data_IF_598332231438
#
_entry.id   IF_598332231438
#
_cell.length_a   1.000
_cell.length_b   1.000
_cell.length_c   1.000
_cell.angle_alpha   90.00
_cell.angle_beta   90.00
_cell.angle_gamma   90.00
#
_symmetry.space_group_name_H-M   'P 1'
#
loop_
_entity.id
_entity.type
_entity.pdbx_description
1 polymer ?
#
# COMPACT_ATOMS: atom_id res chain seq x y z
N UNK A 1 -13.17 26.25 -12.84
CA UNK A 1 -13.08 25.75 -11.45
C UNK A 1 -11.75 26.01 -10.75
N UNK A 2 -11.48 26.78 -10.23
CA UNK A 2 -10.39 27.46 -9.32
C UNK A 2 -9.13 26.39 -9.11
N UNK A 3 -8.37 26.06 -9.10
CA UNK A 3 -7.03 25.43 -8.83
C UNK A 3 -7.18 25.22 -7.59
N UNK A 4 -6.95 25.97 -6.80
CA UNK A 4 -7.06 25.39 -5.30
C UNK A 4 -8.24 24.92 -4.81
N UNK A 5 -9.71 24.85 -5.68
CA UNK A 5 -10.80 24.10 -5.27
C UNK A 5 -10.70 22.16 -5.67
N UNK A 6 -10.19 23.01 -6.89
CA UNK A 6 -9.28 21.23 -7.46
C UNK A 6 -8.11 20.39 -6.48
N UNK A 7 -7.10 21.21 -5.95
CA UNK A 7 -6.17 20.61 -5.16
C UNK A 7 -7.18 20.26 -3.65
N UNK A 8 -7.83 21.18 -3.61
CA UNK A 8 -8.62 20.66 -1.88
C UNK A 8 -9.34 19.61 -1.94
N UNK A 9 -10.08 19.27 -3.32
CA UNK A 9 -11.30 18.29 -3.11
C UNK A 9 -10.11 17.01 -3.18
N UNK A 10 -9.13 16.54 -4.19
CA UNK A 10 -8.08 16.19 -4.63
C UNK A 10 -7.63 15.55 -3.49
N UNK A 11 -7.11 16.55 -2.14
CA UNK A 11 -6.41 16.26 -1.33
C UNK A 11 -7.38 15.34 0.08
N UNK A 12 -8.78 16.02 -0.12
CA UNK A 12 -9.75 15.28 0.55
C UNK A 12 -10.57 13.91 0.30
N UNK A 13 -10.61 13.77 -1.08
CA UNK A 13 -10.44 12.60 -1.47
C UNK A 13 -9.20 11.33 -1.02
N UNK A 14 -8.31 11.94 -1.31
CA UNK A 14 -7.21 11.13 -1.00
C UNK A 14 -7.00 10.56 0.44
N UNK A 15 -7.62 11.65 1.25
CA UNK A 15 -7.53 11.25 2.64
C UNK A 15 -8.38 10.45 2.90
N UNK A 16 -9.58 10.37 2.51
CA UNK A 16 -10.71 9.63 2.84
C UNK A 16 -10.64 7.97 2.20
N UNK A 17 -9.82 7.89 0.75
CA UNK A 17 -9.76 6.85 0.29
C UNK A 17 -8.10 6.55 1.22
N UNK A 18 -7.20 6.94 1.45
CA UNK A 18 -5.98 6.47 2.82
C UNK A 18 -6.44 5.77 4.45
N UNK A 19 -7.91 6.15 4.55
CA UNK A 19 -8.29 5.86 5.58
C UNK A 19 -9.46 4.75 6.07
N UNK A 20 -9.77 4.73 4.78
CA UNK A 20 -10.80 3.46 4.55
C UNK A 20 -9.80 2.46 4.36
N UNK A 21 -8.78 2.73 3.40
CA UNK A 21 -7.31 1.62 3.23
C UNK A 21 -7.01 0.71 4.80
N UNK A 22 -6.70 2.01 5.37
CA UNK A 22 -5.94 1.99 6.44
C UNK A 22 -6.93 1.03 7.34
N UNK A 23 -8.33 1.40 7.72
CA UNK A 23 -9.26 0.52 8.45
C UNK A 23 -9.63 -1.00 7.98
N UNK A 24 -9.25 -1.20 6.57
CA UNK A 24 -9.36 -2.08 6.01
C UNK A 24 -8.20 -3.04 6.45
N UNK A 25 -7.39 -2.80 6.45
CA UNK A 25 -5.78 -3.29 6.31
C UNK A 25 -6.19 -3.87 7.98
N UNK A 26 -6.08 -2.68 8.79
CA UNK A 26 -6.30 -3.47 10.40
C UNK A 26 -7.28 -4.39 10.80
N UNK A 27 -8.65 -4.40 9.91
CA UNK A 27 -9.36 -5.38 10.01
C UNK A 27 -9.05 -6.57 9.35
N UNK A 28 -8.23 -6.87 8.40
CA UNK A 28 -7.42 -7.71 8.38
C UNK A 28 -6.03 -8.13 9.21
N UNK A 29 -5.17 -7.49 9.90
CA UNK A 29 -4.49 -8.06 10.61
C UNK A 29 -5.33 -8.87 11.62
N UNK A 30 -6.56 -8.19 12.54
CA UNK A 30 -7.84 -8.80 13.66
C UNK A 30 -8.04 -10.08 12.87
N UNK A 31 -8.55 -9.77 11.71
CA UNK A 31 -9.39 -11.62 11.09
C UNK A 31 -8.26 -12.52 11.50
N UNK A 32 -7.01 -12.19 10.52
CA UNK A 32 -5.57 -13.14 10.60
C UNK A 32 -5.48 -13.94 11.63
N UNK A 33 -4.87 -12.76 12.66
CA UNK A 33 -4.97 -13.02 14.10
C UNK A 33 -6.07 -14.60 14.51
N UNK A 34 -7.14 -14.04 14.41
CA UNK A 34 -8.06 -14.44 15.22
C UNK A 34 -8.02 -15.93 14.87
N UNK A 35 -8.53 -15.75 13.54
CA UNK A 35 -8.63 -17.48 12.36
C UNK A 35 -7.26 -18.20 12.80
N UNK A 36 -5.99 -17.26 13.05
CA UNK A 36 -4.78 -18.27 13.59
C UNK A 36 -4.81 -18.97 14.54
N UNK A 37 -5.30 -17.96 15.76
CA UNK A 37 -5.31 -18.79 17.02
C UNK A 37 -6.42 -19.17 17.33
N UNK A 38 -7.45 -19.50 16.61
CA UNK A 38 -8.72 -20.29 16.96
C UNK A 38 -8.76 -21.67 15.89
N UNK A 39 -7.65 -21.86 14.78
CA UNK A 39 -7.89 -22.72 13.98
C UNK A 39 -8.77 -22.84 12.92
N UNK A 40 -9.01 -21.81 12.25
CA UNK A 40 -10.26 -21.37 11.19
C UNK A 40 -9.23 -21.31 10.31
N UNK A 41 -8.03 -21.21 10.12
CA UNK A 41 -6.52 -20.55 8.75
C UNK A 41 -6.81 -22.32 7.81
N UNK A 42 -7.11 -23.01 8.66
CA UNK A 42 -7.49 -24.31 7.66
C UNK A 42 -8.93 -24.75 6.91
N UNK A 43 -9.96 -24.35 7.82
CA UNK A 43 -11.43 -24.51 7.65
C UNK A 43 -11.86 -23.61 6.11
N UNK A 44 -11.84 -24.52 5.39
CA UNK A 44 -12.57 -24.01 4.27
C UNK A 44 -13.70 -23.97 4.39
N UNK A 45 -14.58 -23.01 5.11
CA UNK A 45 -15.88 -22.66 5.45
C UNK A 45 -16.78 -22.33 4.01
N UNK A 46 -16.95 -24.07 3.18
CA UNK A 46 -17.19 -23.37 1.85
C UNK A 46 -18.30 -22.36 1.74
N UNK A 47 -18.55 -22.25 0.15
CA UNK A 47 -19.12 -21.66 -0.73
C UNK A 47 -20.91 -21.47 -0.26
N UNK A 48 -20.48 -20.55 0.67
CA UNK A 48 -21.90 -20.06 1.41
C UNK A 48 -22.29 -18.87 1.25
N UNK A 49 -22.55 -18.10 0.16
CA UNK A 49 -23.31 -16.61 -0.03
C UNK A 49 -22.22 -15.83 -0.55
N UNK A 50 -21.41 -15.82 -1.88
CA UNK A 50 -21.33 -14.15 -2.95
C UNK A 50 -20.18 -13.67 -2.24
N UNK A 51 -19.51 -13.95 -0.67
CA UNK A 51 -18.22 -13.76 -0.06
C UNK A 51 -17.60 -14.97 -0.29
N UNK A 52 -16.33 -14.77 -1.11
CA UNK A 52 -15.33 -15.96 -1.44
C UNK A 52 -14.26 -15.45 -0.01
N UNK A 53 -14.09 -15.56 1.32
CA UNK A 53 -13.17 -15.67 1.77
C UNK A 53 -12.35 -16.33 2.08
N UNK A 54 -11.62 -16.65 0.85
CA UNK A 54 -10.50 -17.16 0.72
C UNK A 54 -9.45 -16.92 1.90
N UNK A 55 -9.70 -17.48 2.87
CA UNK A 55 -9.01 -17.84 4.55
C UNK A 55 -8.14 -19.22 4.68
N UNK A 56 -8.32 -19.90 3.43
CA UNK A 56 -7.71 -21.53 3.31
C UNK A 56 -6.45 -21.00 2.60
N UNK A 57 -5.32 -21.08 3.55
CA UNK A 57 -4.24 -21.03 3.66
C UNK A 57 -3.69 -22.60 3.09
N UNK A 58 -2.67 -23.54 2.51
CA UNK A 58 -2.54 -24.79 2.15
C UNK A 58 -1.13 -24.48 3.23
N UNK A 59 -0.50 -23.50 3.70
CA UNK A 59 0.83 -24.08 4.65
C UNK A 59 0.46 -22.95 5.82
N UNK A 60 -0.26 -23.39 7.18
CA UNK A 60 -0.16 -22.32 8.75
C UNK A 60 0.42 -22.70 9.13
N UNK A 61 1.67 -21.75 9.26
CA UNK A 61 2.35 -21.22 10.00
C UNK A 61 2.31 -20.01 10.69
N UNK A 62 3.11 -20.13 12.04
CA UNK A 62 2.85 -18.95 12.75
C UNK A 62 4.11 -17.50 12.00
N UNK A 63 5.09 -17.76 11.35
CA UNK A 63 5.35 -17.26 9.86
C UNK A 63 4.82 -16.63 9.15
N UNK A 64 3.79 -17.16 8.48
CA UNK A 64 2.97 -16.77 7.71
C UNK A 64 2.40 -15.34 8.05
N UNK A 65 1.32 -15.81 9.40
CA UNK A 65 0.85 -15.23 9.97
C UNK A 65 1.66 -13.59 10.52
N UNK A 66 3.05 -13.93 10.73
CA UNK A 66 3.79 -13.13 11.16
C UNK A 66 4.52 -11.93 10.37
N UNK A 67 4.42 -13.03 8.93
CA UNK A 67 4.33 -11.75 7.47
C UNK A 67 3.47 -11.28 6.97
N UNK A 68 1.95 -11.65 7.00
CA UNK A 68 0.90 -10.92 7.00
C UNK A 68 0.68 -9.58 7.61
N UNK A 69 0.78 -10.15 9.05
CA UNK A 69 0.83 -8.56 9.98
C UNK A 69 1.88 -7.84 9.86
N UNK A 70 3.30 -8.15 9.55
CA UNK A 70 4.65 -7.44 9.05
C UNK A 70 3.95 -6.47 7.87
N UNK A 71 3.54 -7.09 6.36
CA UNK A 71 3.32 -6.87 5.40
C UNK A 71 2.34 -5.69 5.62
N UNK A 72 0.87 -5.60 6.19
CA UNK A 72 0.25 -5.62 6.61
C UNK A 72 0.57 -3.98 7.13
N UNK A 73 1.08 -3.83 8.54
CA UNK A 73 1.37 -2.89 9.07
C UNK A 73 2.55 -2.45 8.33
N UNK A 74 3.45 -2.30 7.60
CA UNK A 74 4.12 -1.58 6.33
C UNK A 74 3.18 -1.03 5.61
N UNK A 75 2.07 -1.21 5.11
CA UNK A 75 1.48 -0.34 4.27
C UNK A 75 0.62 0.17 5.19
N UNK A 76 0.37 0.44 6.00
CA UNK A 76 -0.45 1.35 7.14
C UNK A 76 0.32 2.12 7.43
N UNK A 77 1.74 2.13 7.77
CA UNK A 77 3.12 3.02 7.85
C UNK A 77 3.07 3.90 6.44
N UNK A 78 3.17 3.24 5.29
CA UNK A 78 3.42 4.03 4.09
C UNK A 78 2.16 4.46 3.70
N UNK A 79 0.98 4.29 3.75
CA UNK A 79 -0.42 5.44 3.60
C UNK A 79 0.19 6.48 5.12
N UNK A 80 0.10 6.00 5.94
CA UNK A 80 0.13 7.53 7.14
C UNK A 80 1.03 8.14 6.79
N UNK A 81 2.62 8.22 6.20
CA UNK A 81 3.52 8.67 5.35
C UNK A 81 2.87 9.57 4.41
N UNK A 82 2.20 8.98 3.36
CA UNK A 82 1.61 9.42 2.38
C UNK A 82 0.32 10.65 2.72
N UNK A 83 -0.36 10.05 3.84
CA UNK A 83 -1.46 10.90 4.04
C UNK A 83 -1.32 12.37 4.43
N UNK A 84 0.25 12.14 5.30
CA UNK A 84 0.95 13.15 6.06
C UNK A 84 1.35 14.02 5.11
N UNK A 85 2.06 13.58 3.59
CA UNK A 85 2.64 14.40 2.33
C UNK A 85 1.67 15.28 1.92
N UNK A 86 0.54 14.69 1.50
CA UNK A 86 -0.76 15.53 0.46
C UNK A 86 -1.46 16.43 1.69
N UNK A 87 -1.32 16.38 2.78
CA UNK A 87 -1.62 17.10 3.99
C UNK A 87 -0.62 18.89 3.55
N UNK A 88 0.39 18.19 3.22
CA UNK A 88 1.34 19.19 3.65
C UNK A 88 1.67 19.89 2.11
N UNK A 89 1.58 18.92 1.14
CA UNK A 89 1.54 19.08 -0.20
C UNK A 89 1.28 19.89 -0.86
N UNK A 90 1.89 21.03 -2.11
CA UNK A 90 1.39 22.04 -2.26
C UNK A 90 1.62 22.59 -3.81
N UNK A 91 0.64 22.65 -4.90
CA UNK A 91 1.12 22.66 -6.57
C UNK A 91 2.60 23.12 -6.57
N UNK A 92 2.58 24.19 -5.95
CA UNK A 92 3.74 24.87 -5.96
C UNK A 92 5.27 24.54 -5.32
N UNK A 93 4.93 23.46 -4.61
CA UNK A 93 6.14 22.65 -4.09
C UNK A 93 6.17 21.79 -5.14
N UNK A 94 5.72 20.94 -6.05
CA UNK A 94 6.18 19.78 -6.87
C UNK A 94 7.74 19.97 -7.05
N UNK A 95 8.12 20.65 -7.55
CA UNK A 95 9.90 20.65 -7.77
C UNK A 95 10.77 20.94 -6.69
N UNK A 96 10.13 21.02 -5.50
CA UNK A 96 10.84 20.99 -4.03
C UNK A 96 11.67 19.92 -3.73
N UNK A 97 12.46 19.99 -2.83
CA UNK A 97 13.48 18.75 -2.40
C UNK A 97 12.71 18.00 -1.71
N UNK A 98 11.38 18.15 -0.61
CA UNK A 98 10.91 17.69 0.11
C UNK A 98 9.95 16.79 -0.97
N UNK A 99 9.50 17.00 -2.06
CA UNK A 99 8.66 16.21 -2.90
C UNK A 99 9.75 15.23 -3.59
N UNK A 100 10.84 15.93 -4.33
CA UNK A 100 12.04 14.91 -4.62
C UNK A 100 12.36 13.97 -3.59
N UNK A 101 12.42 13.69 -2.37
CA UNK A 101 12.74 13.21 -1.58
C UNK A 101 11.95 11.71 -0.99
N UNK A 102 10.46 12.50 -0.98
CA UNK A 102 9.70 11.58 -0.57
C UNK A 102 9.41 10.76 -1.58
N UNK A 103 9.30 11.47 -3.29
CA UNK A 103 8.66 10.20 -3.74
C UNK A 103 10.01 9.18 -4.23
N UNK A 104 11.53 9.40 -4.15
CA UNK A 104 12.47 8.95 -3.98
C UNK A 104 12.16 7.82 -2.80
N UNK A 105 12.14 8.53 -1.59
CA UNK A 105 11.76 7.27 0.15
C UNK A 105 10.42 6.36 -0.60
N UNK A 106 9.70 7.05 -1.11
CA UNK A 106 8.33 6.09 -1.19
C UNK A 106 8.42 4.98 -2.60
N UNK A 107 9.37 5.32 -3.38
CA UNK A 107 9.68 4.21 -4.71
C UNK A 107 10.44 2.93 -3.96
N UNK A 108 11.40 3.23 -3.21
CA UNK A 108 12.01 2.26 -2.26
C UNK A 108 11.30 1.69 -1.27
N UNK A 109 10.27 2.15 -0.44
CA UNK A 109 9.65 1.78 0.27
C UNK A 109 8.26 0.77 -0.23
N UNK A 110 8.14 1.81 -1.13
CA UNK A 110 6.98 0.61 -1.94
C UNK A 110 7.08 -0.63 -2.58
N UNK A 111 9.03 -0.52 -3.30
CA UNK A 111 9.45 -1.90 -3.59
C UNK A 111 9.46 -2.83 -2.31
N UNK A 112 10.35 -2.24 -1.47
CA UNK A 112 10.18 -3.59 -0.49
C UNK A 112 8.85 -3.98 0.17
N UNK A 113 7.83 -3.27 0.17
CA UNK A 113 6.10 -3.64 0.63
C UNK A 113 5.91 -5.06 -0.27
N UNK A 114 6.35 -4.47 -2.05
CA UNK A 114 6.04 -5.30 -2.95
C UNK A 114 6.60 -6.72 -2.72
N UNK A 115 7.62 -6.74 -2.21
CA UNK A 115 8.68 -7.80 -2.04
C UNK A 115 7.88 -8.39 -1.08
N UNK A 116 7.87 -8.11 0.19
CA UNK A 116 7.69 -8.96 1.01
C UNK A 116 6.09 -9.47 0.60
N UNK A 117 5.04 -8.59 0.17
CA UNK A 117 3.59 -8.92 -0.56
C UNK A 117 4.15 -10.26 -1.47
N UNK A 118 5.17 -10.29 -2.42
CA UNK A 118 5.30 -11.61 -3.24
C UNK A 118 5.55 -12.51 -2.58
N UNK A 119 6.32 -12.55 -1.40
CA UNK A 119 6.99 -13.66 -0.34
C UNK A 119 5.91 -14.55 -0.24
N UNK A 120 4.83 -13.41 0.34
CA UNK A 120 3.86 -13.98 1.31
C UNK A 120 2.91 -14.64 -0.01
N UNK A 121 2.43 -13.96 -1.23
CA UNK A 121 1.58 -14.60 -2.15
C UNK A 121 2.05 -16.26 -2.39
N UNK A 122 3.18 -16.43 -2.43
CA UNK A 122 4.26 -17.74 -2.89
C UNK A 122 4.13 -18.51 -1.80
N UNK A 123 4.11 -18.04 -0.24
CA UNK A 123 3.98 -19.02 0.61
C UNK A 123 2.41 -19.13 0.90
N UNK A 124 1.72 -18.74 0.39
CA UNK A 124 0.20 -18.60 0.51
C UNK A 124 -0.31 -19.80 -0.86
N UNK A 125 0.29 -20.27 -1.49
CA UNK A 125 0.10 -21.15 -2.90
C UNK A 125 -1.02 -20.25 -3.66
N UNK A 126 -0.96 -19.08 -3.52
CA UNK A 126 -1.31 -18.46 -5.35
C UNK A 126 -0.59 -18.94 -6.08
N UNK A 127 -0.21 -19.87 -7.13
CA UNK A 127 0.54 -19.97 -8.53
C UNK A 127 0.44 -18.48 -9.50
N UNK A 128 0.51 -17.56 -8.93
CA UNK A 128 0.51 -16.54 -9.58
C UNK A 128 1.64 -15.07 -8.87
N UNK A 129 2.60 -15.22 -9.34
CA UNK A 129 3.44 -14.23 -8.82
C UNK A 129 3.24 -13.06 -9.63
N UNK A 130 2.24 -12.29 -8.90
CA UNK A 130 1.60 -10.84 -9.17
C UNK A 130 2.45 -10.08 -8.32
N UNK A 131 3.79 -9.68 -8.88
CA UNK A 131 4.09 -8.26 -8.32
C UNK A 131 3.55 -7.56 -8.70
N UNK A 132 2.63 -6.77 -7.92
CA UNK A 132 1.75 -5.75 -8.09
C UNK A 132 3.10 -4.30 -8.18
N UNK A 133 3.41 -4.05 -9.16
CA UNK A 133 4.52 -2.94 -9.59
C UNK A 133 3.93 -1.79 -9.87
N UNK A 134 2.56 -1.58 -10.10
CA UNK A 134 1.67 -0.69 -10.43
C UNK A 134 1.84 0.86 -9.93
N UNK A 135 1.99 0.26 -8.02
CA UNK A 135 2.10 1.82 -7.18
C UNK A 135 3.55 1.69 -7.62
N UNK A 136 4.17 0.82 -6.74
CA UNK A 136 5.74 1.35 -7.14
C UNK A 136 6.19 1.80 -8.64
N UNK A 137 5.96 1.55 -9.89
CA UNK A 137 6.38 2.66 -11.34
C UNK A 137 5.68 3.57 -11.29
N UNK A 138 4.65 4.10 -10.51
CA UNK A 138 3.87 5.18 -10.38
C UNK A 138 4.79 6.12 -9.68
N UNK A 139 5.32 5.72 -8.80
CA UNK A 139 6.10 6.78 -7.58
C UNK A 139 7.66 7.16 -8.46
N UNK A 140 8.34 6.04 -9.31
CA UNK A 140 9.28 5.85 -9.97
C UNK A 140 9.32 6.58 -11.18
N UNK A 141 8.04 6.97 -11.82
CA UNK A 141 7.50 7.26 -12.57
C UNK A 141 7.79 9.12 -12.40
N UNK A 142 6.71 9.06 -11.32
CA UNK A 142 6.85 10.70 -10.71
C UNK A 142 8.31 10.86 -10.20
N UNK A 143 8.83 10.00 -9.57
CA UNK A 143 10.26 10.85 -9.48
C UNK A 143 11.22 11.15 -10.27
N UNK A 144 10.96 10.57 -11.43
CA UNK A 144 11.86 10.43 -13.23
C UNK A 144 11.13 12.01 -13.61
N UNK A 145 10.10 11.84 -13.48
CA UNK A 145 9.08 13.25 -14.45
C UNK A 145 10.06 14.71 -13.19
N UNK A 146 9.92 14.51 -11.94
CA UNK A 146 10.75 15.56 -11.00
C UNK A 146 11.62 15.92 -11.31
N UNK A 147 12.77 14.76 -11.49
CA UNK A 147 13.73 15.06 -11.20
C UNK A 147 14.12 15.69 -12.83
N UNK A 148 14.03 15.22 -14.34
CA UNK A 148 13.59 15.52 -14.90
C UNK A 148 13.29 17.08 -15.53
N UNK A 149 12.36 17.35 -14.98
CA UNK A 149 11.54 18.57 -15.00
C UNK A 149 12.86 19.70 -13.98
N UNK A 150 13.18 19.24 -12.98
CA UNK A 150 13.89 20.03 -11.89
C UNK A 150 15.34 20.44 -12.57
N UNK A 151 16.03 19.41 -13.53
CA UNK A 151 17.07 19.99 -14.30
C UNK A 151 16.77 20.57 -15.70
N UNK A 152 15.71 20.75 -15.88
CA UNK A 152 15.54 21.95 -17.08
C UNK A 152 14.96 23.21 -16.01
N UNK A 153 14.64 23.18 -15.26
CA UNK A 153 14.19 24.59 -14.31
C UNK A 153 15.52 24.99 -14.24
N UNK A 154 16.62 24.63 -13.81
CA UNK A 154 17.45 25.03 -13.06
C UNK A 154 18.76 25.11 -14.25
N UNK A 155 18.53 24.74 -15.69
CA UNK A 155 19.19 25.07 -16.82
C UNK A 155 19.19 26.42 -17.42
#
# INVERSE_FOLDING_TARGET
>A
MNTKTIETAVKTVAKVAINVTNVVLVLTILADLISHIYGYDTVNVGHYGVIEWAIGKDTNTWLVTALTILTNSAMIYGLTKLKHFIANFTVKDILADKTYLFLKQASIFTFIVSFLQNTLSTSMHQAHLIVDFSICSYFVLAFLLVKYLRSRHMA
#
